data_IF_956712549238
#
_entry.id   IF_956712549238
#
_cell.length_a   1.000
_cell.length_b   1.000
_cell.length_c   1.000
_cell.angle_alpha   90.00
_cell.angle_beta   90.00
_cell.angle_gamma   90.00
#
_symmetry.space_group_name_H-M   'P 1'
#
loop_
_entity.id
_entity.type
_entity.pdbx_description
1 polymer ?
#
# COMPACT_ATOMS: atom_id res chain seq x y z
N UNK A 1 -2.21 40.23 14.61
CA UNK A 1 -0.97 39.67 13.83
C UNK A 1 -1.44 38.66 12.86
N UNK A 2 -1.02 39.21 11.35
CA UNK A 2 -1.00 38.37 10.00
C UNK A 2 -0.51 36.88 10.61
N UNK A 3 -1.05 35.66 10.57
CA UNK A 3 -0.26 35.07 10.42
C UNK A 3 0.77 34.17 9.74
N UNK A 4 2.04 34.17 10.20
CA UNK A 4 2.88 34.05 8.71
C UNK A 4 2.49 32.72 8.14
N UNK A 5 2.00 32.69 6.45
CA UNK A 5 1.75 31.61 5.94
C UNK A 5 2.66 30.96 5.55
N UNK A 6 2.77 29.41 6.24
CA UNK A 6 4.47 28.63 5.88
C UNK A 6 3.85 28.09 4.25
N UNK A 7 4.89 28.56 3.13
CA UNK A 7 4.63 27.89 2.14
C UNK A 7 4.73 25.83 2.31
N UNK A 8 6.03 25.49 3.41
CA UNK A 8 6.68 24.28 2.72
C UNK A 8 5.49 22.99 2.82
N UNK A 9 4.28 23.30 3.70
CA UNK A 9 3.38 22.35 4.10
C UNK A 9 2.51 21.79 2.45
N UNK A 10 2.15 22.92 2.08
CA UNK A 10 2.16 23.62 0.53
C UNK A 10 3.07 22.77 -0.72
N UNK A 11 4.25 22.78 -0.43
CA UNK A 11 4.89 22.40 -2.01
C UNK A 11 5.22 20.87 -1.26
N UNK A 12 5.46 20.43 -0.08
CA UNK A 12 5.40 18.72 0.01
C UNK A 12 4.80 18.19 -0.37
N UNK A 13 3.56 18.71 -0.14
CA UNK A 13 1.75 18.03 -0.16
C UNK A 13 2.06 17.67 -1.68
N UNK A 14 1.85 18.95 -3.03
CA UNK A 14 1.78 18.93 -3.95
C UNK A 14 2.97 18.03 -4.71
N UNK A 15 4.34 17.73 -3.96
CA UNK A 15 5.21 16.89 -4.81
C UNK A 15 4.77 15.46 -4.63
N UNK A 16 4.37 15.47 -3.22
CA UNK A 16 3.44 14.20 -2.87
C UNK A 16 2.49 13.21 -3.82
N UNK A 17 1.34 14.38 -4.02
CA UNK A 17 0.52 14.73 -5.05
C UNK A 17 0.53 14.30 -6.65
N UNK A 18 1.91 14.31 -6.71
CA UNK A 18 2.17 14.43 -8.13
C UNK A 18 3.14 13.35 -8.47
N UNK A 19 4.13 12.82 -7.38
CA UNK A 19 4.27 11.44 -7.32
C UNK A 19 3.26 10.18 -7.57
N UNK A 20 1.98 10.54 -6.80
CA UNK A 20 0.74 9.60 -6.75
C UNK A 20 0.10 10.09 -8.01
N UNK A 21 0.43 10.65 -9.22
CA UNK A 21 -0.21 10.80 -10.24
C UNK A 21 -1.62 11.54 -10.35
N UNK A 22 -1.79 12.00 -9.20
CA UNK A 22 -2.95 12.75 -8.66
C UNK A 22 -3.24 13.93 -9.58
N UNK A 23 -4.50 14.15 -10.18
CA UNK A 23 -4.71 15.71 -10.57
C UNK A 23 -5.56 16.53 -9.19
N UNK A 24 -5.39 17.82 -8.97
CA UNK A 24 -6.38 18.82 -8.26
C UNK A 24 -7.63 18.23 -8.18
N UNK A 25 -8.63 18.06 -9.51
CA UNK A 25 -9.81 17.32 -9.10
C UNK A 25 -9.82 16.28 -8.45
N UNK A 26 -8.85 15.01 -8.76
CA UNK A 26 -8.72 13.74 -8.15
C UNK A 26 -8.86 13.64 -6.82
N UNK A 27 -7.99 14.89 -6.42
CA UNK A 27 -8.11 14.28 -4.38
C UNK A 27 -9.05 15.96 -4.04
N UNK A 28 -9.47 16.52 -4.33
CA UNK A 28 -10.95 17.36 -4.52
C UNK A 28 -11.65 16.66 -3.67
N UNK A 29 -12.93 17.52 -2.86
CA UNK A 29 -14.25 17.08 -2.20
C UNK A 29 -14.50 18.09 -1.91
N UNK A 30 -16.12 18.30 -1.17
CA UNK A 30 -16.83 18.74 -0.43
C UNK A 30 -15.90 19.73 0.75
N UNK A 31 -15.18 18.84 1.45
CA UNK A 31 -14.07 19.64 2.21
C UNK A 31 -13.22 20.72 1.71
N UNK A 32 -12.14 20.35 0.88
CA UNK A 32 -11.19 20.61 0.14
C UNK A 32 -11.65 20.81 -1.56
N UNK A 33 -11.87 22.20 -1.85
CA UNK A 33 -12.23 22.29 -2.96
C UNK A 33 -10.82 22.34 -3.96
N UNK A 34 -10.76 22.33 -5.34
CA UNK A 34 -9.68 22.78 -6.34
C UNK A 34 -9.11 23.68 -6.07
N UNK A 35 -10.02 24.77 -5.51
CA UNK A 35 -9.27 26.13 -5.29
C UNK A 35 -8.39 26.30 -4.10
N UNK A 36 -9.30 25.95 -3.11
CA UNK A 36 -8.23 25.79 -1.82
C UNK A 36 -6.88 25.19 -1.86
N UNK A 37 -7.07 23.63 -2.48
CA UNK A 37 -6.27 23.29 -2.63
C UNK A 37 -4.99 23.51 -3.50
N UNK A 38 -4.76 24.04 -4.63
CA UNK A 38 -4.19 24.95 -5.49
C UNK A 38 -3.66 26.02 -4.58
N UNK A 39 -4.60 26.79 -3.49
CA UNK A 39 -3.75 28.22 -2.70
C UNK A 39 -2.81 27.34 -2.00
N UNK A 40 -2.99 26.52 -0.91
CA UNK A 40 -2.50 26.33 -0.50
C UNK A 40 -0.90 24.99 -1.25
N UNK A 41 -1.17 24.67 -1.87
CA UNK A 41 0.05 24.02 -2.78
C UNK A 41 0.80 25.06 -3.43
N UNK A 42 0.21 26.40 -3.23
CA UNK A 42 1.46 27.64 -3.59
C UNK A 42 1.50 28.20 -2.66
N UNK A 43 1.16 28.14 -1.21
CA UNK A 43 1.84 28.27 -0.17
C UNK A 43 0.91 29.86 0.41
N UNK A 44 -0.02 29.78 -0.84
CA UNK A 44 -1.16 31.41 -0.23
C UNK A 44 -2.15 31.41 0.43
N UNK A 45 -2.19 30.05 1.22
CA UNK A 45 -3.28 29.43 2.27
C UNK A 45 -2.73 28.74 3.31
N UNK A 46 -2.94 28.87 4.87
CA UNK A 46 -2.51 27.85 5.89
C UNK A 46 -3.99 26.94 5.41
N UNK A 47 -3.85 25.72 6.59
CA UNK A 47 -4.75 24.40 5.79
C UNK A 47 -4.57 24.18 7.91
N UNK A 48 -6.15 23.84 7.75
CA UNK A 48 -6.08 23.32 9.43
C UNK A 48 -5.64 21.72 9.52
N UNK A 49 -4.95 21.56 10.99
CA UNK A 49 -5.01 19.82 10.59
C UNK A 49 -5.86 18.67 10.34
N UNK A 50 -7.23 19.19 10.21
CA UNK A 50 -8.32 18.03 9.86
C UNK A 50 -8.20 18.47 8.21
N UNK A 51 -8.33 19.65 7.64
CA UNK A 51 -8.11 19.18 6.30
C UNK A 51 -6.69 18.67 5.78
N UNK A 52 -5.55 19.13 6.16
CA UNK A 52 -4.53 18.47 5.87
C UNK A 52 -4.62 16.44 6.09
N UNK A 53 -5.01 16.18 7.05
CA UNK A 53 -5.08 14.97 7.24
C UNK A 53 -6.27 14.30 6.71
N UNK A 54 -7.40 15.08 6.08
CA UNK A 54 -7.76 14.51 5.34
C UNK A 54 -7.56 14.30 3.48
N UNK A 55 -6.26 15.36 3.02
CA UNK A 55 -6.01 15.47 1.81
C UNK A 55 -4.64 14.56 1.60
N UNK A 56 -4.50 14.25 3.04
CA UNK A 56 -3.15 13.20 2.85
C UNK A 56 -3.82 11.52 2.49
N UNK A 57 -5.03 11.33 3.49
CA UNK A 57 -5.90 10.27 2.93
C UNK A 57 -6.07 10.24 1.53
N UNK A 58 -6.34 11.15 0.99
CA UNK A 58 -6.97 11.12 -0.43
C UNK A 58 -5.33 10.53 -1.52
N UNK A 59 -4.48 11.31 -1.10
CA UNK A 59 -3.45 10.71 -1.70
C UNK A 59 -2.69 9.53 -1.69
N UNK A 60 -3.39 9.07 0.02
CA UNK A 60 -3.01 7.38 0.65
C UNK A 60 -1.73 7.60 1.37
N UNK A 61 -1.37 8.85 2.02
CA UNK A 61 -0.58 8.80 3.08
C UNK A 61 -0.80 9.25 4.43
N UNK A 62 -0.02 8.72 5.11
CA UNK A 62 -0.46 8.90 6.50
C UNK A 62 0.11 10.45 6.99
N UNK A 63 -0.02 10.66 8.12
CA UNK A 63 0.36 12.58 8.51
C UNK A 63 1.94 12.47 9.44
N UNK A 64 2.32 11.02 9.77
CA UNK A 64 3.41 10.74 10.06
C UNK A 64 4.55 10.65 9.30
N UNK A 65 4.04 9.90 8.29
CA UNK A 65 5.13 9.77 7.14
C UNK A 65 4.81 11.03 6.42
N UNK A 66 4.19 12.21 6.32
CA UNK A 66 3.88 13.29 5.73
C UNK A 66 5.07 14.31 6.50
N UNK A 67 4.71 14.10 7.71
CA UNK A 67 5.68 15.04 8.66
C UNK A 67 7.65 14.26 8.67
N UNK A 68 7.73 13.27 8.45
CA UNK A 68 9.02 12.66 8.03
C UNK A 68 9.60 13.07 6.97
N UNK A 69 8.69 13.11 5.61
CA UNK A 69 9.15 13.55 4.03
C UNK A 69 9.42 15.03 4.16
N UNK A 70 8.24 15.89 4.75
CA UNK A 70 8.90 17.48 5.25
C UNK A 70 9.84 17.50 5.67
N UNK A 71 10.17 16.68 7.33
CA UNK A 71 11.23 17.10 7.97
C UNK A 71 12.80 17.18 6.87
N UNK A 72 12.43 15.68 6.49
CA UNK A 72 13.79 15.27 5.26
C UNK A 72 13.71 16.19 4.39
N UNK A 73 12.95 17.63 3.56
CA UNK A 73 13.27 18.58 2.75
C UNK A 73 13.69 19.63 3.71
N UNK A 74 13.25 19.74 4.67
CA UNK A 74 13.75 21.07 5.54
C UNK A 74 15.02 20.76 6.17
N UNK A 75 15.24 20.29 6.36
CA UNK A 75 16.85 19.38 6.91
C UNK A 75 16.72 19.45 8.59
N UNK A 76 15.25 19.12 8.89
CA UNK A 76 15.48 18.95 10.29
C UNK A 76 14.87 17.06 10.49
N UNK A 77 16.22 16.87 10.54
CA UNK A 77 16.15 14.80 10.92
C UNK A 77 15.88 14.98 12.03
N UNK A 78 14.69 14.31 11.89
CA UNK A 78 13.81 13.53 12.75
C UNK A 78 15.11 12.37 13.70
N UNK A 79 14.74 12.63 15.16
CA UNK A 79 15.69 12.42 16.12
C UNK A 79 15.79 10.85 16.08
N UNK A 80 16.79 10.04 15.53
CA UNK A 80 16.85 8.45 15.32
C UNK A 80 17.05 7.94 16.10
N UNK A 81 17.30 8.24 17.68
CA UNK A 81 17.26 7.69 18.70
C UNK A 81 16.03 7.16 19.79
N UNK A 82 14.93 7.40 19.48
CA UNK A 82 14.11 6.77 21.00
C UNK A 82 12.80 6.60 20.51
N UNK A 83 12.13 6.31 19.13
CA UNK A 83 10.96 6.34 18.99
C UNK A 83 10.53 4.68 18.73
N UNK A 84 10.08 3.98 20.78
CA UNK A 84 10.03 3.10 20.06
C UNK A 84 7.86 3.99 20.55
N UNK A 85 8.14 4.68 19.95
CA UNK A 85 7.03 5.44 19.71
C UNK A 85 5.97 4.40 18.43
N UNK A 86 5.04 3.27 18.92
CA UNK A 86 3.98 2.27 18.09
C UNK A 86 3.53 3.78 17.37
N UNK A 87 3.60 4.32 16.42
CA UNK A 87 3.04 5.05 15.52
C UNK A 87 1.83 3.75 14.65
N UNK A 88 1.63 2.54 14.94
CA UNK A 88 1.09 1.27 14.23
C UNK A 88 -0.28 1.93 14.51
N UNK A 89 -0.63 2.51 15.30
CA UNK A 89 -2.23 2.29 15.59
C UNK A 89 -2.87 3.10 14.31
N UNK A 90 -2.03 4.02 13.62
CA UNK A 90 -3.03 4.98 12.91
C UNK A 90 -2.95 4.60 11.34
N UNK A 91 -2.00 4.15 10.83
CA UNK A 91 -1.61 3.07 9.46
C UNK A 91 -2.37 1.36 9.43
N UNK A 92 -2.33 1.39 10.75
CA UNK A 92 -3.67 0.25 10.92
C UNK A 92 -5.08 -0.04 10.69
N UNK A 93 -5.60 1.26 10.92
CA UNK A 93 -6.74 1.60 10.52
C UNK A 93 -7.43 1.65 9.02
N UNK A 94 -6.11 2.22 7.95
CA UNK A 94 -6.54 2.30 6.72
C UNK A 94 -6.92 1.05 5.94
N UNK A 95 -5.91 -0.02 6.40
CA UNK A 95 -5.72 -1.08 6.23
C UNK A 95 -6.60 -2.55 6.84
N UNK A 96 -7.27 -1.92 7.84
CA UNK A 96 -8.19 -3.22 9.13
C UNK A 96 -8.27 -4.54 8.52
N UNK A 97 -9.06 -4.72 7.60
CA UNK A 97 -9.68 -5.65 6.71
C UNK A 97 -8.49 -6.30 6.49
N UNK A 98 -7.51 -5.97 5.50
CA UNK A 98 -6.37 -6.84 5.31
C UNK A 98 -5.60 -7.57 6.03
N UNK A 99 -5.09 -6.72 7.20
CA UNK A 99 -4.40 -6.50 8.49
C UNK A 99 -4.93 -7.84 9.04
N UNK A 100 -6.19 -7.63 9.73
CA UNK A 100 -6.95 -8.67 10.58
C UNK A 100 -7.03 -10.23 10.26
N UNK A 101 -6.91 -9.85 8.77
CA UNK A 101 -7.34 -11.26 7.79
C UNK A 101 -5.31 -11.80 7.99
N UNK A 102 -4.72 -11.17 7.81
CA UNK A 102 -3.22 -11.85 7.68
C UNK A 102 -2.62 -12.40 8.80
N UNK A 103 -3.16 -11.63 10.06
CA UNK A 103 -3.12 -12.42 11.10
C UNK A 103 -3.43 -13.21 11.32
N UNK A 104 -4.68 -13.71 11.04
CA UNK A 104 -5.46 -14.95 10.82
C UNK A 104 -4.98 -15.93 10.50
N UNK A 105 -4.19 -15.83 9.05
CA UNK A 105 -3.97 -16.38 7.99
C UNK A 105 -2.62 -16.74 8.57
N UNK A 106 -1.69 -16.33 9.23
CA UNK A 106 0.09 -16.84 9.27
C UNK A 106 -0.19 -18.27 9.72
N UNK A 107 -1.24 -18.54 10.54
CA UNK A 107 -0.72 -19.88 11.33
C UNK A 107 -1.56 -21.08 11.36
N UNK A 108 -2.48 -21.45 10.73
CA UNK A 108 -3.35 -22.08 10.28
C UNK A 108 -4.22 -22.44 9.21
N UNK A 109 -4.80 -23.49 8.84
CA UNK A 109 -5.33 -23.93 7.77
C UNK A 109 -6.65 -23.01 7.39
N UNK A 110 -7.03 -22.26 6.43
CA UNK A 110 -8.11 -21.60 5.98
C UNK A 110 -9.59 -22.18 6.01
N UNK A 111 -10.11 -21.96 7.17
CA UNK A 111 -11.47 -22.55 7.40
C UNK A 111 -13.00 -21.42 6.26
N UNK A 112 -13.91 -22.34 6.43
CA UNK A 112 -15.26 -22.02 5.81
C UNK A 112 -15.44 -20.95 6.51
N UNK A 113 -15.38 -20.21 7.71
CA UNK A 113 -15.45 -18.93 8.44
C UNK A 113 -14.37 -18.14 7.96
N UNK A 114 -13.55 -18.27 7.61
CA UNK A 114 -12.81 -17.14 6.88
C UNK A 114 -13.18 -16.98 5.35
N UNK A 115 -13.50 -17.96 4.84
CA UNK A 115 -13.92 -17.88 3.95
C UNK A 115 -15.14 -16.88 3.38
N UNK A 116 -15.97 -16.95 4.22
CA UNK A 116 -17.67 -16.15 4.59
C UNK A 116 -17.01 -15.14 5.22
N UNK A 117 -16.59 -14.52 6.17
CA UNK A 117 -16.06 -13.44 6.33
C UNK A 117 -15.21 -12.79 5.24
N UNK A 118 -14.34 -13.03 4.19
CA UNK A 118 -13.83 -12.26 3.48
C UNK A 118 -14.86 -12.30 2.27
N UNK A 119 -15.75 -12.92 2.34
CA UNK A 119 -16.89 -12.69 0.91
C UNK A 119 -17.83 -11.48 1.58
N UNK A 120 -17.69 -11.24 2.65
CA UNK A 120 -18.66 -10.30 3.45
C UNK A 120 -17.86 -8.79 3.32
N UNK A 121 -16.77 -9.26 3.74
CA UNK A 121 -15.60 -7.95 3.06
C UNK A 121 -15.44 -7.40 1.93
N UNK A 122 -15.19 -8.31 1.14
CA UNK A 122 -15.90 -7.91 -0.06
C UNK A 122 -16.72 -7.35 -1.35
N UNK A 123 -17.94 -7.76 -0.50
CA UNK A 123 -19.38 -6.98 -0.57
C UNK A 123 -19.06 -5.82 -0.06
N UNK A 124 -18.55 -5.63 1.25
CA UNK A 124 -18.47 -4.32 1.84
C UNK A 124 -17.67 -3.40 0.79
N UNK A 125 -16.49 -3.60 0.37
CA UNK A 125 -14.92 -2.66 0.21
C UNK A 125 -15.84 -2.52 -1.59
N UNK A 126 -16.30 -3.38 -2.30
CA UNK A 126 -16.94 -3.33 -3.48
C UNK A 126 -17.80 -2.01 -3.44
N UNK A 127 -18.65 -2.08 -2.34
CA UNK A 127 -20.23 -0.88 -2.40
C UNK A 127 -19.05 0.30 -2.07
N UNK A 128 -18.35 0.48 -1.18
CA UNK A 128 -17.44 1.77 -0.91
C UNK A 128 -16.56 2.02 -1.94
N UNK A 129 -15.99 1.11 -3.10
CA UNK A 129 -15.32 1.33 -4.38
C UNK A 129 -16.33 2.48 -4.99
N UNK A 130 -17.46 1.88 -4.94
CA UNK A 130 -18.74 2.40 -5.88
C UNK A 130 -18.90 3.36 -5.38
N UNK A 131 -18.89 4.15 -4.76
CA UNK A 131 -19.97 5.26 -4.25
C UNK A 131 -18.08 6.51 -4.41
N UNK A 132 -16.88 6.03 -3.98
CA UNK A 132 -16.23 6.87 -3.94
C UNK A 132 -15.27 7.07 -5.03
N UNK A 133 -14.93 5.78 -5.69
CA UNK A 133 -13.52 5.38 -6.77
C UNK A 133 -12.35 5.76 -6.24
N UNK A 134 -11.98 5.54 -4.72
CA UNK A 134 -10.60 6.00 -4.31
C UNK A 134 -9.73 4.55 -4.71
N UNK A 135 -8.76 5.03 -4.97
CA UNK A 135 -7.42 3.69 -4.76
C UNK A 135 -7.45 3.05 -3.84
N UNK A 136 -7.39 3.55 -2.62
CA UNK A 136 -7.11 2.47 -1.76
C UNK A 136 -8.26 1.59 -1.30
N UNK A 137 -9.46 2.29 -1.40
CA UNK A 137 -10.37 1.19 -1.75
C UNK A 137 -10.57 0.20 -2.74
N UNK A 138 -10.50 0.41 -3.97
CA UNK A 138 -10.16 -0.60 -4.89
C UNK A 138 -8.97 -1.26 -4.65
N UNK A 139 -7.78 -0.93 -3.91
CA UNK A 139 -6.76 -1.97 -4.03
C UNK A 139 -7.40 -2.68 -2.50
N UNK A 140 -7.92 -2.41 -1.57
CA UNK A 140 -8.41 -2.96 -0.62
C UNK A 140 -9.52 -4.36 -1.37
N UNK A 141 -10.81 -3.80 -2.19
CA UNK A 141 -11.80 -5.12 -2.90
C UNK A 141 -10.86 -5.60 -3.49
N UNK A 142 -9.48 -5.20 -4.57
CA UNK A 142 -9.09 -6.40 -5.71
C UNK A 142 -8.52 -7.32 -4.25
N UNK A 143 -7.56 -6.84 -3.28
CA UNK A 143 -6.61 -7.75 -2.54
C UNK A 143 -7.80 -8.54 -1.73
N UNK A 144 -8.88 -8.20 -1.21
CA UNK A 144 -9.57 -8.89 -0.65
C UNK A 144 -10.48 -10.17 -1.30
N UNK A 145 -10.86 -9.71 -3.03
CA UNK A 145 -11.14 -10.81 -3.68
C UNK A 145 -9.89 -11.92 -3.91
N UNK A 146 -8.66 -11.34 -3.98
CA UNK A 146 -7.41 -12.32 -4.90
C UNK A 146 -7.90 -13.00 -3.33
N UNK A 147 -7.68 -12.71 -1.55
CA UNK A 147 -7.56 -13.54 -0.71
C UNK A 147 -8.40 -14.63 -0.49
N UNK A 148 -9.95 -14.12 -1.20
CA UNK A 148 -10.77 -15.23 -1.13
C UNK A 148 -10.69 -16.32 -2.42
N UNK A 149 -10.35 -15.71 -2.87
CA UNK A 149 -10.47 -16.79 -4.44
C UNK A 149 -8.94 -17.54 -3.79
N UNK A 150 -8.11 -17.29 -3.46
CA UNK A 150 -6.73 -18.25 -3.36
C UNK A 150 -7.00 -19.47 -2.39
N UNK A 151 -8.24 -19.30 -1.19
CA UNK A 151 -8.76 -20.69 -0.81
C UNK A 151 -9.81 -21.49 -1.11
N UNK A 152 -10.25 -20.76 -2.37
CA UNK A 152 -11.81 -21.44 -2.30
C UNK A 152 -11.77 -23.14 -2.66
N UNK A 153 -10.42 -23.62 -2.88
CA UNK A 153 -10.05 -24.70 -3.70
C UNK A 153 -9.89 -25.37 -2.52
N UNK A 154 -9.57 -24.90 -1.54
CA UNK A 154 -8.95 -25.19 -0.26
C UNK A 154 -10.43 -26.23 0.78
N UNK A 155 -11.38 -24.72 0.44
CA UNK A 155 -11.89 -24.45 1.69
C UNK A 155 -13.20 -25.23 1.03
N UNK A 156 -13.31 -25.31 0.15
CA UNK A 156 -14.40 -25.79 -1.19
C UNK A 156 -16.26 -25.05 -0.43
N UNK A 157 -16.36 -24.12 -0.52
CA UNK A 157 -17.31 -23.63 0.04
C UNK A 157 -18.88 -24.13 -0.66
N UNK A 158 -20.16 -25.12 -0.05
CA UNK A 158 -20.81 -25.44 -0.25
C UNK A 158 -22.00 -23.93 -1.37
N UNK A 159 -21.68 -22.87 -0.60
CA UNK A 159 -22.67 -21.86 -1.67
C UNK A 159 -21.87 -21.42 -3.07
N UNK A 160 -20.57 -21.86 -3.01
CA UNK A 160 -19.76 -21.26 -4.50
C UNK A 160 -19.07 -22.18 -4.54
N UNK A 161 -18.73 -23.06 -5.72
CA UNK A 161 -17.99 -23.76 -6.05
C UNK A 161 -16.66 -23.07 -6.63
N UNK A 162 -15.92 -23.66 -7.29
CA UNK A 162 -14.72 -23.13 -7.75
C UNK A 162 -14.87 -22.26 -8.66
N UNK A 163 -14.68 -21.01 -9.56
CA UNK A 163 -14.53 -20.94 -10.53
C UNK A 163 -13.34 -21.01 -11.69
N UNK A 164 -12.73 -21.83 -10.97
CA UNK A 164 -11.19 -22.53 -11.52
C UNK A 164 -11.30 -23.52 -12.07
N UNK A 165 -10.89 -24.15 -13.53
CA UNK A 165 -10.53 -24.82 -14.16
C UNK A 165 -9.71 -26.20 -13.75
N UNK A 166 -8.81 -25.30 -13.95
CA UNK A 166 -7.25 -25.44 -13.25
C UNK A 166 -6.09 -24.50 -12.77
N UNK A 167 -5.01 -24.89 -12.37
CA UNK A 167 -4.31 -23.97 -11.69
C UNK A 167 -3.80 -22.76 -12.66
N UNK A 168 -3.61 -23.09 -13.81
CA UNK A 168 -2.89 -22.54 -14.86
C UNK A 168 -4.21 -21.16 -14.69
N UNK A 169 -5.72 -21.71 -15.30
CA UNK A 169 -6.89 -20.61 -15.25
C UNK A 169 -6.61 -19.63 -13.93
N UNK A 170 -6.75 -20.39 -12.90
CA UNK A 170 -6.59 -19.52 -11.15
C UNK A 170 -5.54 -18.88 -11.34
N UNK A 171 -4.37 -18.87 -11.72
CA UNK A 171 -3.38 -17.75 -11.56
C UNK A 171 -3.44 -16.88 -12.57
N UNK A 172 -3.76 -17.04 -13.88
CA UNK A 172 -4.26 -16.08 -14.99
C UNK A 172 -5.27 -14.92 -14.56
N UNK A 173 -6.54 -15.73 -14.39
CA UNK A 173 -7.73 -14.93 -13.13
C UNK A 173 -6.93 -13.64 -12.47
N UNK A 174 -6.20 -15.03 -11.19
CA UNK A 174 -5.46 -13.37 -10.09
C UNK A 174 -4.89 -12.50 -10.59
N UNK A 175 -4.07 -13.10 -11.49
CA UNK A 175 -3.27 -12.24 -12.24
C UNK A 175 -4.00 -10.70 -13.04
N UNK A 176 -5.16 -11.20 -13.45
CA UNK A 176 -6.21 -10.15 -14.32
C UNK A 176 -6.74 -9.16 -13.36
N UNK A 177 -6.86 -9.81 -12.27
CA UNK A 177 -7.58 -9.04 -11.05
C UNK A 177 -6.56 -8.09 -10.63
N UNK A 178 -5.39 -8.66 -10.43
CA UNK A 178 -3.85 -7.79 -9.54
C UNK A 178 -3.49 -6.47 -10.57
N UNK A 179 -3.69 -7.05 -11.69
CA UNK A 179 -3.29 -5.80 -13.30
C UNK A 179 -3.52 -4.30 -12.80
N UNK A 180 -4.56 -3.79 -12.26
CA UNK A 180 -4.78 -2.14 -11.99
C UNK A 180 -3.69 -1.74 -10.91
N UNK A 181 -3.59 -2.89 -9.81
CA UNK A 181 -2.57 -2.31 -8.79
C UNK A 181 -1.11 -2.37 -9.43
N UNK A 182 -0.88 -3.58 -10.21
CA UNK A 182 0.52 -3.72 -10.83
C UNK A 182 1.25 -2.79 -11.64
N UNK A 183 -0.25 -2.33 -12.51
CA UNK A 183 0.31 -1.07 -13.71
C UNK A 183 0.00 0.35 -13.25
N UNK A 184 -0.75 0.08 -11.59
CA UNK A 184 0.19 1.57 -11.11
C UNK A 184 1.07 1.75 -10.30
N UNK A 185 1.68 0.65 -9.53
CA UNK A 185 2.88 0.18 -9.13
C UNK A 185 3.93 0.41 -9.96
N UNK A 186 4.08 0.03 -11.74
CA UNK A 186 4.52 0.14 -12.51
C UNK A 186 4.99 2.17 -12.78
N UNK A 187 4.08 2.46 -12.53
CA UNK A 187 3.80 4.48 -12.92
C UNK A 187 4.55 4.84 -11.56
N UNK A 188 4.38 4.86 -10.73
CA UNK A 188 5.12 5.57 -9.15
C UNK A 188 6.31 5.97 -8.87
N UNK A 189 7.30 6.91 -9.27
CA UNK A 189 8.70 6.34 -9.62
C UNK A 189 8.89 6.54 -7.76
N UNK A 190 8.68 7.48 -6.78
CA UNK A 190 8.65 7.31 -4.94
C UNK A 190 7.62 5.97 -4.63
N UNK A 191 8.28 4.74 -3.86
CA UNK A 191 7.58 4.32 -3.12
C UNK A 191 7.21 4.82 -1.87
N UNK A 192 6.40 4.87 -1.24
CA UNK A 192 5.91 4.79 0.47
C UNK A 192 5.49 3.55 0.95
N UNK A 193 4.97 3.85 1.87
CA UNK A 193 4.40 2.57 2.53
C UNK A 193 3.50 1.92 2.31
N UNK A 194 2.15 2.80 1.29
CA UNK A 194 0.85 2.50 0.54
C UNK A 194 1.76 1.60 -0.74
N UNK A 195 2.79 1.77 -1.45
CA UNK A 195 2.62 0.67 -3.00
C UNK A 195 3.81 -0.49 -2.07
N UNK A 196 4.76 -0.40 -1.21
CA UNK A 196 5.29 -1.34 -0.50
C UNK A 196 4.22 -2.22 -0.01
N UNK A 197 3.51 -1.86 0.23
CA UNK A 197 2.61 -2.85 1.68
C UNK A 197 1.50 -3.60 0.27
N UNK A 198 0.99 -2.61 -0.78
CA UNK A 198 0.58 -3.60 -2.26
C UNK A 198 1.07 -4.24 -2.80
N UNK A 199 2.18 -3.97 -2.66
CA UNK A 199 2.97 -4.78 -3.92
C UNK A 199 3.28 -6.17 -3.13
N UNK A 200 3.50 -6.11 -1.72
CA UNK A 200 3.73 -7.26 -0.86
C UNK A 200 2.83 -8.34 -0.33
N UNK A 201 1.31 -7.52 -0.70
CA UNK A 201 0.29 -8.11 -0.12
C UNK A 201 -0.21 -9.26 -1.19
N UNK A 202 0.08 -8.73 -2.62
CA UNK A 202 -0.19 -9.29 -4.27
C UNK A 202 0.38 -10.29 -4.40
N UNK A 203 1.85 -9.91 -3.80
CA UNK A 203 2.65 -11.29 -4.43
C UNK A 203 1.93 -12.85 -4.61
N UNK A 204 1.09 -13.27 -3.61
CA UNK A 204 0.72 -14.31 -3.56
C UNK A 204 -0.55 -14.67 -5.04
N UNK A 205 -0.63 -13.34 -5.96
CA UNK A 205 -1.32 -13.22 -7.52
C UNK A 205 -0.49 -13.10 -8.87
N UNK A 206 0.98 -12.88 -8.17
CA UNK A 206 1.89 -12.39 -9.09
C UNK A 206 2.83 -13.30 -9.94
N UNK A 207 2.69 -13.39 -11.00
CA UNK A 207 3.95 -14.47 -11.69
C UNK A 207 5.33 -13.81 -10.81
N UNK A 208 6.32 -14.87 -10.94
CA UNK A 208 7.66 -14.74 -10.39
C UNK A 208 8.24 -13.70 -11.37
N UNK A 209 7.98 -13.95 -12.67
CA UNK A 209 8.57 -12.96 -13.76
C UNK A 209 8.24 -11.33 -12.98
N UNK A 210 7.06 -11.16 -13.04
CA UNK A 210 6.44 -9.94 -11.88
C UNK A 210 7.24 -9.04 -11.24
N UNK A 211 7.30 -10.22 -9.99
CA UNK A 211 7.77 -10.22 -8.97
C UNK A 211 9.51 -9.72 -9.05
N UNK A 212 10.21 -10.96 -10.03
CA UNK A 212 11.27 -10.80 -10.11
C UNK A 212 11.88 -9.53 -10.65
N UNK A 213 10.78 -8.37 -11.71
CA UNK A 213 11.04 -7.15 -12.46
C UNK A 213 10.74 -5.87 -11.02
N UNK A 214 9.26 -5.98 -10.31
CA UNK A 214 9.04 -5.19 -9.71
C UNK A 214 9.83 -4.60 -8.41
N UNK A 215 10.43 -6.45 -7.46
CA UNK A 215 11.42 -5.62 -6.55
C UNK A 215 12.40 -5.31 -6.50
N UNK A 216 13.50 -4.90 -7.19
CA UNK A 216 14.21 -3.87 -7.75
C UNK A 216 13.91 -2.70 -7.56
N UNK A 217 12.58 -2.54 -8.04
CA UNK A 217 12.07 -0.89 -8.10
C UNK A 217 11.90 -0.74 -7.16
N UNK A 218 11.05 -1.37 -6.17
CA UNK A 218 10.33 -1.15 -5.23
C UNK A 218 11.63 -0.98 -3.63
N UNK A 219 12.63 -2.00 -3.82
CA UNK A 219 13.87 -1.60 -3.26
C UNK A 219 14.38 -0.25 -3.55
N UNK A 220 14.79 -0.16 -4.83
CA UNK A 220 15.24 1.29 -5.42
C UNK A 220 14.36 2.59 -4.91
N UNK A 221 13.10 3.00 -5.47
CA UNK A 221 11.76 3.59 -5.53
C UNK A 221 11.72 3.96 -3.70
N UNK A 222 11.85 2.97 -2.74
CA UNK A 222 11.87 3.35 -1.55
C UNK A 222 13.03 3.88 -0.23
N UNK A 223 14.02 4.00 -1.31
CA UNK A 223 15.23 4.21 -0.77
C UNK A 223 15.10 5.45 0.01
N UNK A 224 14.62 6.54 -0.55
CA UNK A 224 14.76 7.78 0.04
C UNK A 224 14.09 7.82 1.20
N UNK A 225 13.09 7.11 1.56
CA UNK A 225 12.64 6.88 2.53
C UNK A 225 12.86 5.85 3.99
N UNK A 226 14.05 5.58 3.47
CA UNK A 226 14.30 4.19 4.49
C UNK A 226 14.64 4.50 5.87
N UNK A 227 14.73 5.97 6.13
CA UNK A 227 15.02 5.97 7.84
C UNK A 227 13.59 6.10 8.06
N UNK A 228 12.62 6.28 7.78
CA UNK A 228 11.40 6.14 7.82
C UNK A 228 10.97 4.30 8.34
N UNK A 229 11.07 4.05 9.86
CA UNK A 229 10.84 3.15 10.08
C UNK A 229 10.22 2.10 9.70
N UNK A 230 8.79 2.65 9.71
CA UNK A 230 7.64 1.04 9.02
C UNK A 230 8.23 1.35 7.44
N UNK A 231 8.68 2.03 6.75
CA UNK A 231 9.40 1.93 5.26
C UNK A 231 10.84 1.19 5.09
N UNK A 232 11.14 1.22 6.36
CA UNK A 232 12.52 0.37 6.14
C UNK A 232 11.79 -0.98 6.69
N UNK A 233 11.27 -1.07 8.18
CA UNK A 233 10.62 -2.61 7.95
C UNK A 233 10.08 -3.02 7.10
N UNK A 234 8.97 -2.67 6.29
CA UNK A 234 8.57 -2.97 5.52
C UNK A 234 9.17 -3.52 3.97
N UNK A 235 10.02 -2.67 3.68
CA UNK A 235 11.43 -3.39 2.71
C UNK A 235 11.84 -4.38 3.10
N UNK A 236 12.37 -4.91 3.90
CA UNK A 236 12.97 -6.21 4.67
C UNK A 236 11.54 -7.22 4.90
N UNK A 237 10.41 -6.92 5.11
CA UNK A 237 9.11 -8.04 4.94
C UNK A 237 8.95 -8.23 3.67
N UNK A 238 9.10 -6.93 2.38
CA UNK A 238 8.86 -7.32 1.17
C UNK A 238 9.92 -8.57 0.45
N UNK A 239 11.00 -8.21 0.83
CA UNK A 239 12.29 -9.24 0.54
C UNK A 239 11.56 -10.55 0.72
N UNK A 240 11.51 -10.43 2.16
CA UNK A 240 11.22 -12.01 2.43
C UNK A 240 9.96 -12.60 2.21
N UNK A 241 8.89 -11.78 1.78
CA UNK A 241 7.88 -12.49 1.10
C UNK A 241 8.21 -12.63 -0.71
N UNK A 242 8.75 -11.82 -1.01
CA UNK A 242 9.51 -12.59 -2.47
C UNK A 242 10.47 -13.63 -2.28
N UNK A 243 11.44 -13.53 -1.51
CA UNK A 243 12.12 -14.94 -1.27
C UNK A 243 10.95 -15.98 -0.85
N UNK A 244 10.37 -16.22 -0.42
CA UNK A 244 8.89 -17.06 -0.09
C UNK A 244 8.57 -17.69 -1.27
N UNK A 245 7.78 -16.26 -2.19
CA UNK A 245 7.19 -16.71 -3.88
C UNK A 245 8.73 -17.48 -4.57
N UNK A 246 9.79 -17.21 -4.20
CA UNK A 246 11.07 -17.45 -5.71
C UNK A 246 11.33 -19.16 -4.56
N UNK A 247 11.39 -19.25 -3.56
CA UNK A 247 11.80 -20.79 -3.35
C UNK A 247 10.48 -21.58 -3.62
N UNK A 248 9.33 -21.36 -3.33
CA UNK A 248 8.30 -22.26 -3.89
C UNK A 248 7.92 -22.16 -5.65
N UNK A 249 8.27 -21.27 -5.94
CA UNK A 249 8.58 -21.11 -7.67
C UNK A 249 10.24 -22.38 -8.11
N UNK A 250 10.56 -22.33 -7.19
CA UNK A 250 11.99 -23.47 -7.58
C UNK A 250 12.91 -22.33 -8.36
N UNK A 251 12.75 -20.99 -7.87
CA UNK A 251 13.53 -20.05 -8.64
C UNK A 251 14.60 -19.59 -7.78
N UNK A 252 15.92 -20.41 -7.30
CA UNK A 252 17.23 -20.43 -6.13
C UNK A 252 17.77 -19.23 -6.66
N UNK A 253 18.03 -18.69 -7.55
CA UNK A 253 18.97 -17.56 -7.99
C UNK A 253 18.39 -16.62 -7.31
N UNK A 254 16.81 -16.22 -7.41
CA UNK A 254 16.40 -14.81 -6.93
C UNK A 254 15.61 -15.00 -5.92
N UNK A 255 15.72 -16.06 -4.96
CA UNK A 255 15.80 -16.73 -3.61
C UNK A 255 16.73 -16.01 -3.16
N UNK A 256 17.79 -16.43 -3.37
CA UNK A 256 19.30 -16.50 -2.64
C UNK A 256 19.38 -14.36 -2.69
N UNK A 257 19.36 -13.60 -3.72
CA UNK A 257 19.18 -12.58 -4.35
C UNK A 257 18.46 -11.68 -3.50
N UNK A 258 17.18 -12.01 -3.18
CA UNK A 258 16.30 -11.54 -2.15
C UNK A 258 16.86 -11.30 -0.49
N UNK A 259 17.37 -12.43 -0.63
CA UNK A 259 18.00 -12.99 1.05
C UNK A 259 19.14 -12.23 1.11
N UNK A 260 19.91 -12.24 0.48
CA UNK A 260 20.42 -11.07 0.22
C UNK A 260 20.64 -9.88 0.42
N UNK A 261 19.93 -9.24 -0.35
CA UNK A 261 19.93 -8.02 -0.25
C UNK A 261 18.88 -7.39 0.65
N UNK A 262 18.07 -8.25 1.20
CA UNK A 262 17.30 -8.66 2.87
C UNK A 262 18.30 -8.35 4.36
N UNK A 263 19.20 -8.68 4.36
CA UNK A 263 20.42 -9.32 4.72
C UNK A 263 21.27 -7.17 4.82
N UNK A 264 22.03 -7.29 3.59
CA UNK A 264 22.38 -6.14 3.66
C UNK A 264 21.22 -4.56 3.56
N UNK A 265 20.13 -4.48 4.13
CA UNK A 265 18.79 -4.22 4.87
C UNK A 265 19.13 -3.75 6.06
N UNK A 266 19.83 -4.75 6.98
CA UNK A 266 19.46 -4.82 8.18
C UNK A 266 20.55 -4.41 8.99
N UNK A 267 22.20 -4.15 8.24
CA UNK A 267 23.31 -4.08 8.37
C UNK A 267 23.93 -2.47 7.82
#
# INVERSE_FOLDING_TARGET
MVEKIDPTDGAVFRQLRLNHHQTLAQVADEQNSIAFISKFEQGKSNISFSRLSHLLFRINMSVEEFLFIRDLQTGIVPPLKDSEFTYNTLIHRDFEAVLAFQDRFSSEEPTLADYRYLLKQEKIWQQRYAQDHNRQTQFEFITIRIFRLTMIDRVKPPEQPSPFTNVEDAMAQLQALAKPVVSYLYTVEVWNYFELYWFRHLMVALPSKTIHNLLPLAIKRSEKYRAFNQIGTLRVKTLFSAFTVFINARQLPDAKKALTTAEQLLY
#
